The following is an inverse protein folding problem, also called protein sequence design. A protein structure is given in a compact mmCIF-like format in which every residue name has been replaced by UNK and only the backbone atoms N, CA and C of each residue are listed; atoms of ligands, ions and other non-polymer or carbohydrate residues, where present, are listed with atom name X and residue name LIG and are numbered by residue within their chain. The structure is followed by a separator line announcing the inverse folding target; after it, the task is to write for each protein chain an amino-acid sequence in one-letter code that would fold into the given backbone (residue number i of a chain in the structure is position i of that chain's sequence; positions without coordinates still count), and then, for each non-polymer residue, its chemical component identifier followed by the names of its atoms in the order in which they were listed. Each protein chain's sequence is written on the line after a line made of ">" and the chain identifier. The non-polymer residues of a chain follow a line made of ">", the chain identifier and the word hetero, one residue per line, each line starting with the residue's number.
data_IF_490327692709
#
_entry.id   IF_490327692709
#
_cell.length_a   1.000
_cell.length_b   1.000
_cell.length_c   1.000
_cell.angle_alpha   90.00
_cell.angle_beta   90.00
_cell.angle_gamma   90.00
#
_symmetry.space_group_name_H-M   'P 1'
#
loop_
_entity.id
_entity.type
_entity.pdbx_description
1 polymer ?
#
# COMPACT_ATOMS: atom_id res chain seq x y z
N UNK A 1 3.58 -3.78 -15.85
CA UNK A 1 4.25 -3.04 -16.53
C UNK A 1 4.75 -3.87 -17.42
N UNK A 2 4.96 -2.84 -18.80
CA UNK A 2 5.04 -2.58 -19.83
C UNK A 2 6.52 -4.51 -20.37
N UNK A 3 5.69 -4.54 -21.86
CA UNK A 3 6.93 -5.45 -22.18
C UNK A 3 8.30 -4.91 -22.03
N UNK A 4 8.56 -3.88 -22.42
CA UNK A 4 9.72 -3.28 -22.83
C UNK A 4 10.51 -2.65 -21.41
N UNK A 5 9.69 -2.15 -20.48
CA UNK A 5 10.21 -2.17 -19.17
C UNK A 5 11.37 -3.89 -18.90
N UNK A 6 10.25 -4.65 -18.76
CA UNK A 6 10.98 -6.50 -18.37
C UNK A 6 12.10 -6.32 -19.23
N UNK A 7 12.53 -5.97 -20.38
CA UNK A 7 13.35 -6.11 -21.00
C UNK A 7 15.29 -4.90 -20.69
N UNK A 8 14.37 -4.01 -20.20
CA UNK A 8 15.86 -3.06 -20.19
C UNK A 8 15.78 -3.67 -18.77
N UNK A 9 14.81 -3.95 -17.78
CA UNK A 9 15.42 -4.63 -16.62
C UNK A 9 16.77 -5.90 -16.64
N UNK A 10 16.42 -6.35 -17.54
CA UNK A 10 17.26 -7.78 -17.37
C UNK A 10 18.11 -7.07 -17.87
N UNK A 11 18.40 -6.31 -18.47
CA UNK A 11 20.01 -5.77 -19.27
C UNK A 11 20.84 -4.87 -17.92
N UNK A 12 20.02 -3.91 -17.43
CA UNK A 12 20.42 -3.10 -16.75
C UNK A 12 20.57 -3.79 -15.27
N UNK A 13 19.86 -4.96 -15.00
CA UNK A 13 19.55 -5.45 -13.28
C UNK A 13 19.44 -4.34 -12.68
N UNK A 14 18.46 -3.72 -12.85
CA UNK A 14 18.01 -2.13 -11.98
C UNK A 14 16.79 -2.16 -12.32
N UNK A 15 15.51 -1.65 -11.53
CA UNK A 15 14.03 -1.77 -11.42
C UNK A 15 14.00 -0.02 -11.83
N UNK A 16 14.41 0.52 -11.57
CA UNK A 16 14.20 2.07 -11.76
C UNK A 16 14.96 2.55 -12.49
N UNK A 17 16.22 2.20 -12.97
CA UNK A 17 16.57 2.70 -14.44
C UNK A 17 15.93 2.01 -15.85
N UNK A 18 14.95 0.78 -15.54
CA UNK A 18 14.49 0.36 -16.61
C UNK A 18 13.25 0.53 -16.17
N UNK A 19 12.32 1.69 -15.64
CA UNK A 19 11.50 2.45 -15.25
C UNK A 19 12.03 3.96 -15.59
N UNK A 20 13.02 4.43 -15.63
CA UNK A 20 12.74 5.78 -15.84
C UNK A 20 13.51 5.97 -17.30
N UNK A 21 14.27 4.71 -18.21
CA UNK A 21 14.40 4.57 -19.59
C UNK A 21 12.76 4.26 -20.17
N UNK A 22 12.43 3.56 -19.72
CA UNK A 22 10.83 3.21 -20.05
C UNK A 22 10.37 4.17 -20.00
N UNK A 23 9.75 5.00 -19.37
CA UNK A 23 9.16 6.42 -18.91
C UNK A 23 10.02 7.59 -20.09
N UNK A 24 11.00 7.61 -20.16
CA UNK A 24 11.84 8.63 -20.77
C UNK A 24 11.26 8.31 -22.55
N UNK A 25 11.34 7.44 -22.62
CA UNK A 25 11.13 6.63 -24.29
C UNK A 25 9.55 7.62 -25.05
N UNK A 26 8.79 7.63 -23.79
CA UNK A 26 7.76 8.80 -24.20
C UNK A 26 7.49 10.43 -24.25
N UNK A 27 8.78 10.69 -23.77
CA UNK A 27 8.80 12.13 -23.24
C UNK A 27 9.98 12.75 -24.32
N UNK A 28 10.14 11.94 -25.08
CA UNK A 28 11.26 13.08 -26.48
C UNK A 28 11.94 13.99 -25.95
N UNK A 29 12.34 15.04 -26.12
CA UNK A 29 13.38 16.29 -25.47
C UNK A 29 13.84 16.25 -23.84
N UNK A 30 12.22 15.83 -23.07
CA UNK A 30 12.23 15.84 -22.13
C UNK A 30 12.42 15.48 -21.16
N UNK A 31 12.99 14.32 -21.46
CA UNK A 31 13.53 12.95 -20.75
C UNK A 31 14.62 13.53 -20.13
N UNK A 32 15.25 14.06 -20.62
CA UNK A 32 16.57 14.71 -19.52
C UNK A 32 16.31 14.93 -18.51
N UNK A 33 15.48 15.98 -18.35
CA UNK A 33 14.55 16.13 -16.26
C UNK A 33 14.11 14.97 -15.75
N UNK A 34 13.31 13.61 -16.33
CA UNK A 34 12.98 12.74 -15.71
C UNK A 34 14.08 12.30 -14.32
N UNK A 35 14.06 12.57 -13.35
CA UNK A 35 14.81 12.08 -12.06
C UNK A 35 15.90 12.90 -12.08
N UNK A 36 16.04 14.38 -12.58
CA UNK A 36 16.88 15.19 -12.74
C UNK A 36 16.87 15.32 -11.26
N UNK A 37 18.04 15.31 -10.44
CA UNK A 37 18.71 16.03 -8.99
C UNK A 37 17.87 15.10 -7.82
N UNK A 38 17.05 13.58 -8.48
CA UNK A 38 16.53 12.59 -7.56
C UNK A 38 17.36 11.36 -7.54
N UNK A 39 17.54 10.76 -6.64
CA UNK A 39 18.08 9.33 -6.45
C UNK A 39 16.92 8.00 -5.86
N UNK A 40 16.84 7.40 -6.51
CA UNK A 40 16.20 5.78 -6.24
C UNK A 40 15.70 5.96 -5.26
N UNK A 41 15.61 6.38 -4.10
CA UNK A 41 15.07 6.38 -2.77
C UNK A 41 13.71 7.28 -2.74
N UNK A 42 14.07 9.05 -3.36
CA UNK A 42 13.15 9.72 -3.36
C UNK A 42 11.68 9.00 -4.01
N UNK A 43 11.94 8.49 -5.40
CA UNK A 43 11.07 8.10 -5.91
C UNK A 43 10.28 6.51 -5.49
N UNK A 44 11.61 5.90 -4.78
CA UNK A 44 10.87 4.44 -4.39
C UNK A 44 10.24 4.89 -2.84
N UNK A 45 10.54 5.17 -1.67
CA UNK A 45 10.25 5.61 -0.21
C UNK A 45 8.84 6.56 -0.20
N UNK A 46 8.68 7.31 -1.11
CA UNK A 46 7.60 8.28 -1.80
C UNK A 46 6.44 7.27 -1.95
N UNK A 47 6.22 6.89 -3.17
CA UNK A 47 5.42 5.67 -3.71
C UNK A 47 4.97 5.29 -2.47
N UNK A 48 6.27 4.12 -1.76
CA UNK A 48 6.01 3.26 -0.85
C UNK A 48 4.64 3.81 0.21
N UNK A 49 5.15 5.54 0.80
CA UNK A 49 4.35 5.87 1.53
C UNK A 49 2.72 6.14 1.11
N UNK A 50 2.87 6.45 -0.17
CA UNK A 50 1.35 6.82 -0.87
C UNK A 50 0.76 5.75 -0.86
N UNK A 51 0.99 4.69 -0.67
CA UNK A 51 1.11 3.07 -0.85
C UNK A 51 0.21 2.79 0.64
N UNK A 52 1.15 3.03 1.19
CA UNK A 52 0.53 2.85 2.64
C UNK A 52 -0.60 3.53 3.29
N UNK A 53 -0.25 4.81 2.93
CA UNK A 53 -2.08 5.60 3.18
C UNK A 53 -3.20 5.07 2.34
N UNK A 54 -3.03 4.96 1.09
CA UNK A 54 -4.03 4.54 0.55
C UNK A 54 -4.08 2.78 1.21
N UNK A 55 -3.39 2.19 1.46
CA UNK A 55 -3.83 0.76 2.08
C UNK A 55 -4.67 0.92 3.50
N UNK A 56 -4.35 1.81 4.16
CA UNK A 56 -4.74 2.00 5.58
C UNK A 56 -5.70 2.54 5.41
N UNK A 57 -6.46 3.39 4.71
CA UNK A 57 -7.54 3.78 4.14
C UNK A 57 -8.62 2.62 4.03
N UNK A 58 -8.14 1.71 3.03
CA UNK A 58 -8.59 0.59 2.87
C UNK A 58 -9.36 0.08 4.05
N UNK A 59 -7.56 -0.55 4.69
CA UNK A 59 -8.30 -1.48 5.83
C UNK A 59 -9.20 -0.98 7.03
N UNK A 60 -9.59 0.64 6.88
CA UNK A 60 -9.85 2.04 8.55
C UNK A 60 -11.27 1.28 7.38
N UNK A 61 -11.79 1.22 6.46
CA UNK A 61 -13.33 1.78 5.86
C UNK A 61 -13.75 -0.07 5.52
N UNK A 62 -12.72 -0.87 5.65
CA UNK A 62 -13.38 -2.39 5.97
C UNK A 62 -13.71 -2.64 7.19
N UNK A 63 -13.00 -2.41 8.03
CA UNK A 63 -13.11 -2.47 9.97
C UNK A 63 -14.18 -1.63 10.26
N UNK A 64 -14.57 -0.79 9.72
CA UNK A 64 -15.95 0.40 10.08
C UNK A 64 -17.41 -0.62 10.15
N UNK A 65 -17.38 -1.26 9.33
CA UNK A 65 -18.71 -2.20 9.59
C UNK A 65 -19.01 -3.28 10.49
N UNK A 66 -17.44 -4.10 11.30
CA UNK A 66 -17.49 -4.47 11.82
C UNK A 66 -17.50 -4.12 13.61
N UNK A 67 -16.64 -2.92 13.57
CA UNK A 67 -16.97 -2.19 14.64
C UNK A 67 -18.18 -1.59 14.81
N UNK A 68 -19.43 -1.02 14.22
CA UNK A 68 -20.48 -0.82 14.07
C UNK A 68 -21.25 -1.66 14.44
N UNK A 69 -21.25 -3.02 13.86
CA UNK A 69 -22.11 -3.98 14.13
C UNK A 69 -21.75 -5.18 15.74
N UNK A 70 -20.49 -4.62 16.25
CA UNK A 70 -20.08 -5.41 17.28
C UNK A 70 -20.60 -4.60 18.47
N UNK A 71 -20.12 -3.19 18.21
CA UNK A 71 -21.22 -2.37 19.39
C UNK A 71 -22.37 -2.05 19.67
N UNK A 72 -23.24 -3.02 18.32
CA UNK A 72 -24.68 -2.99 18.52
C UNK A 72 -24.92 -4.17 19.54
N UNK A 73 -24.23 -5.09 19.13
CA UNK A 73 -24.71 -6.15 19.84
C UNK A 73 -23.78 -6.03 21.30
N UNK A 74 -23.28 -5.35 21.62
CA UNK A 74 -22.35 -5.67 23.29
C UNK A 74 -23.31 -4.42 24.03
N UNK A 75 -24.14 -3.35 22.89
CA UNK A 75 -25.30 -2.56 23.87
C UNK A 75 -26.03 -3.80 24.20
N UNK A 76 -26.80 -4.25 23.09
CA UNK A 76 -28.12 -5.27 22.84
C UNK A 76 -28.04 -6.04 24.33
N UNK A 77 -26.80 -7.01 24.36
CA UNK A 77 -26.47 -8.00 25.31
C UNK A 77 -26.00 -7.20 26.42
N UNK A 78 -26.04 -6.20 26.61
CA UNK A 78 -25.05 -5.20 27.95
C UNK A 78 -25.53 -5.81 29.29
N UNK A 79 -26.80 -6.49 29.79
CA UNK A 79 -27.39 -7.02 30.58
C UNK A 79 -27.41 -8.65 30.86
N UNK A 80 -26.94 -9.03 29.75
CA UNK A 80 -27.48 -10.60 29.46
C UNK A 80 -26.16 -11.83 30.20
N UNK A 81 -26.73 -12.15 31.56
CA UNK A 81 -25.73 -12.85 32.30
C UNK A 81 -25.08 -13.69 31.67
N UNK A 82 -23.91 -13.93 32.08
CA UNK A 82 -23.04 -14.68 31.51
C UNK A 82 -21.87 -15.42 32.28
N UNK A 83 -21.57 -17.10 32.42
CA UNK A 83 -20.40 -16.91 33.31
C UNK A 83 -18.77 -16.22 32.61
N UNK A 84 -18.35 -16.03 33.59
CA UNK A 84 -16.85 -15.02 33.74
C UNK A 84 -16.19 -16.57 32.89
N UNK A 85 -15.05 -16.32 32.30
CA UNK A 85 -14.13 -17.22 32.24
C UNK A 85 -12.37 -16.84 32.28
N UNK A 86 -11.82 -17.54 32.95
CA UNK A 86 -10.51 -17.14 32.95
C UNK A 86 -9.40 -18.61 33.12
N UNK A 87 -8.45 -18.57 31.97
CA UNK A 87 -7.68 -19.39 31.92
C UNK A 87 -8.23 -20.52 31.33
N UNK A 88 -9.44 -20.31 30.13
CA UNK A 88 -10.14 -21.78 29.50
C UNK A 88 -11.13 -22.28 30.51
N UNK A 89 -11.25 -22.37 32.12
CA UNK A 89 -12.43 -22.84 32.91
C UNK A 89 -13.11 -22.05 33.20
N UNK A 90 -13.85 -22.97 33.82
CA UNK A 90 -15.75 -22.39 33.86
C UNK A 90 -16.04 -22.50 35.49
#
# INVERSE_FOLDING_TARGET
>A
MSNASSRIERETRHDVIAFTKDVGSHLGSDEQYLHYGLTSSDVVDTALSVRMVQAGEILLRALEPGIKRTAVLAKKYIDAPIAGRTHGVF
#
